data_IF_200459031465
#
_entry.id   IF_200459031465
#
_cell.length_a   1.000
_cell.length_b   1.000
_cell.length_c   1.000
_cell.angle_alpha   90.00
_cell.angle_beta   90.00
_cell.angle_gamma   90.00
#
_symmetry.space_group_name_H-M   'P 1'
#
loop_
_entity.id
_entity.type
_entity.pdbx_description
1 polymer ?
#
# COMPACT_ATOMS: atom_id res chain seq x y z
N UNK A 1 -12.18 5.83 -6.71
CA UNK A 1 -10.41 6.65 -6.25
C UNK A 1 -9.88 5.45 -5.35
N UNK A 2 -9.01 4.78 -5.16
CA UNK A 2 -8.81 3.94 -3.83
C UNK A 2 -7.06 3.80 -3.89
N UNK A 3 -6.30 4.16 -2.66
CA UNK A 3 -5.19 4.02 -2.34
C UNK A 3 -5.01 2.66 -1.84
N UNK A 4 -3.86 2.08 -1.81
CA UNK A 4 -3.49 0.86 -1.20
C UNK A 4 -1.83 0.73 -1.37
N UNK A 5 -1.74 0.03 0.36
CA UNK A 5 -0.27 -0.11 0.96
C UNK A 5 0.01 -1.74 0.79
N UNK A 6 0.70 -2.08 0.48
CA UNK A 6 1.36 -3.53 0.13
C UNK A 6 2.73 -3.73 0.76
N UNK A 7 2.78 -4.83 1.47
CA UNK A 7 3.81 -5.43 2.08
C UNK A 7 5.02 -5.93 1.63
N UNK A 8 5.97 -6.24 1.84
CA UNK A 8 6.72 -7.37 0.82
C UNK A 8 7.00 -8.88 2.12
N UNK A 9 5.57 -9.38 2.80
CA UNK A 9 5.63 -10.50 3.75
C UNK A 9 6.34 -11.40 3.16
N UNK A 10 7.26 -11.62 3.52
CA UNK A 10 8.77 -13.09 2.74
C UNK A 10 7.43 -14.30 2.16
N UNK A 11 8.71 -14.13 0.70
CA UNK A 11 8.35 -15.36 0.47
C UNK A 11 7.56 -15.41 -1.28
N UNK A 12 8.24 -14.82 -2.04
CA UNK A 12 8.44 -14.82 -3.74
C UNK A 12 7.04 -14.91 -4.85
N UNK A 13 5.93 -15.04 -4.14
CA UNK A 13 4.44 -15.09 -4.49
C UNK A 13 3.31 -13.50 -4.28
N UNK A 14 3.76 -12.75 -3.29
CA UNK A 14 3.10 -11.70 -2.74
C UNK A 14 3.22 -10.58 -4.24
N UNK A 15 4.48 -9.96 -4.45
CA UNK A 15 4.47 -9.08 -5.44
C UNK A 15 4.04 -9.56 -6.88
N UNK A 16 3.97 -10.63 -7.06
CA UNK A 16 3.34 -11.01 -8.36
C UNK A 16 1.52 -10.55 -7.91
N UNK A 17 1.16 -10.95 -7.16
CA UNK A 17 -0.43 -10.43 -6.69
C UNK A 17 -0.52 -9.25 -6.51
N UNK A 18 0.19 -8.35 -6.31
CA UNK A 18 0.44 -7.18 -6.31
C UNK A 18 0.17 -6.38 -7.32
N UNK A 19 1.30 -6.45 -8.21
CA UNK A 19 1.38 -6.70 -9.63
C UNK A 19 -0.13 -6.70 -10.33
N UNK A 20 -0.50 -8.37 -10.61
CA UNK A 20 -1.62 -8.55 -11.17
C UNK A 20 -3.10 -7.40 -10.04
N UNK A 21 -2.50 -7.14 -9.50
CA UNK A 21 -4.16 -6.99 -8.56
C UNK A 21 -4.16 -4.86 -9.47
N UNK A 22 -2.92 -4.75 -9.80
CA UNK A 22 -2.69 -3.59 -10.26
C UNK A 22 -2.89 -3.21 -11.50
N UNK A 23 -2.25 -4.16 -12.75
CA UNK A 23 -2.82 -4.77 -13.92
C UNK A 23 -4.45 -4.88 -13.93
N UNK A 24 -4.64 -5.61 -13.23
CA UNK A 24 -6.75 -5.29 -13.42
C UNK A 24 -7.44 -4.13 -13.30
N UNK A 25 -6.92 -3.83 -12.24
CA UNK A 25 -7.17 -2.41 -12.13
C UNK A 25 -7.20 -1.91 -13.27
N UNK A 26 -6.05 -1.22 -13.53
CA UNK A 26 -5.83 -0.50 -14.93
C UNK A 26 -6.83 -1.42 -16.10
N UNK A 27 -6.44 -2.41 -16.28
CA UNK A 27 -7.41 -3.28 -17.27
C UNK A 27 -8.99 -2.23 -17.18
N UNK A 28 -9.44 -2.63 -15.99
CA UNK A 28 -11.00 -2.08 -15.55
C UNK A 28 -11.00 -0.42 -15.81
N UNK A 29 -9.98 0.13 -16.09
CA UNK A 29 -9.81 1.67 -16.15
C UNK A 29 -10.39 2.00 -14.80
N UNK A 30 -10.12 1.34 -13.90
CA UNK A 30 -10.47 1.98 -12.11
C UNK A 30 -9.43 2.86 -12.01
N UNK A 31 -9.48 4.03 -11.34
CA UNK A 31 -8.28 4.98 -11.14
C UNK A 31 -7.97 4.46 -9.75
N UNK A 32 -6.28 4.30 -9.33
CA UNK A 32 -5.84 3.62 -8.13
C UNK A 32 -4.44 4.41 -8.10
N UNK A 33 -4.34 4.56 -7.00
CA UNK A 33 -3.03 4.30 -6.25
C UNK A 33 -2.12 3.56 -5.62
N UNK A 34 -1.39 2.64 -5.98
CA UNK A 34 -0.70 1.44 -4.77
C UNK A 34 0.94 2.19 -4.76
N UNK A 35 1.48 1.72 -3.71
CA UNK A 35 2.65 1.95 -2.93
C UNK A 35 3.11 0.82 -2.49
N UNK A 36 3.78 0.16 -3.08
CA UNK A 36 4.34 -0.88 -2.16
C UNK A 36 6.02 -0.47 -1.51
N UNK A 37 5.75 -0.96 -0.54
CA UNK A 37 7.12 -0.77 0.26
C UNK A 37 8.32 -1.75 0.35
N UNK A 38 9.46 -1.63 -0.26
CA UNK A 38 10.04 -2.90 0.18
C UNK A 38 10.56 -3.51 1.36
N UNK A 39 11.06 -5.07 1.37
CA UNK A 39 11.30 -5.47 2.55
C UNK A 39 10.48 -4.82 4.21
N UNK A 40 9.66 -4.43 4.23
CA UNK A 40 8.26 -4.02 5.46
C UNK A 40 7.21 -5.40 5.46
N UNK A 41 7.16 -5.73 6.51
CA UNK A 41 6.32 -7.24 6.33
C UNK A 41 4.58 -6.95 6.69
N UNK A 42 4.07 -7.86 6.60
CA UNK A 42 2.62 -7.61 7.06
C UNK A 42 2.03 -6.64 7.89
N UNK A 43 1.21 -6.34 7.90
CA UNK A 43 0.98 -5.04 9.43
C UNK A 43 1.84 -3.84 9.59
N UNK A 44 2.90 -3.51 8.61
CA UNK A 44 3.94 -2.52 9.18
C UNK A 44 3.50 -1.34 9.91
N UNK A 45 2.15 -1.05 9.46
CA UNK A 45 1.72 0.45 10.18
C UNK A 45 1.02 -0.17 11.59
N UNK A 46 0.94 -1.20 12.29
CA UNK A 46 0.97 -1.27 13.58
C UNK A 46 1.89 -1.11 14.32
N UNK A 47 1.65 0.04 15.52
CA UNK A 47 2.87 0.18 15.94
C UNK A 47 3.42 -0.90 17.19
N UNK A 48 2.15 -1.46 17.72
CA UNK A 48 1.99 -2.94 18.28
C UNK A 48 2.63 -4.49 17.68
N UNK A 49 3.10 -4.13 16.60
CA UNK A 49 3.52 -5.52 15.93
C UNK A 49 4.91 -5.51 15.60
N UNK A 50 5.42 -6.45 15.53
CA UNK A 50 6.69 -7.12 15.32
C UNK A 50 7.40 -6.86 13.90
N UNK A 51 6.04 -6.32 13.03
CA UNK A 51 6.74 -5.82 11.54
C UNK A 51 6.36 -4.05 11.73
N UNK A 52 6.10 -3.38 12.72
CA UNK A 52 6.45 -2.19 12.89
C UNK A 52 7.48 -1.22 12.06
N UNK A 53 7.18 -1.04 11.14
CA UNK A 53 8.07 -0.01 10.24
C UNK A 53 7.80 1.59 10.03
N UNK A 54 7.90 2.29 11.32
CA UNK A 54 7.88 3.69 11.65
C UNK A 54 8.61 4.62 10.50
N UNK A 55 9.09 4.35 9.65
CA UNK A 55 9.37 5.09 8.75
C UNK A 55 7.96 5.27 7.16
N UNK A 56 8.25 4.05 6.95
CA UNK A 56 7.06 3.54 5.80
C UNK A 56 5.68 3.99 6.43
N UNK A 57 5.10 3.65 7.82
CA UNK A 57 4.21 4.38 8.34
C UNK A 57 3.87 5.95 8.17
N UNK A 58 4.92 6.51 8.66
CA UNK A 58 4.49 8.11 8.51
C UNK A 58 4.24 8.38 6.95
N UNK A 59 5.08 8.06 5.84
CA UNK A 59 4.79 7.84 4.45
C UNK A 59 3.95 7.39 4.01
N UNK A 60 3.10 6.17 4.58
CA UNK A 60 1.68 5.75 4.14
C UNK A 60 0.32 6.99 4.37
N UNK A 61 1.05 7.55 6.15
CA UNK A 61 -0.06 8.11 6.43
C UNK A 61 -0.53 9.44 6.09
N UNK A 62 0.91 9.98 5.20
CA UNK A 62 0.69 11.40 4.69
C UNK A 62 0.42 11.22 3.26
N UNK A 63 0.36 9.83 2.25
CA UNK A 63 -0.31 9.78 1.31
C UNK A 63 -1.46 9.27 1.75
N UNK A 64 -2.41 9.18 2.60
CA UNK A 64 -3.48 8.85 2.95
C UNK A 64 -4.18 10.24 3.47
N UNK A 65 -3.40 11.04 3.51
CA UNK A 65 -3.97 12.09 4.47
C UNK A 65 -4.33 13.11 2.68
N UNK A 66 -3.18 13.47 2.01
CA UNK A 66 -2.98 14.00 1.16
C UNK A 66 -4.39 13.34 0.22
N UNK A 67 -4.49 11.96 -0.21
CA UNK A 67 -5.46 11.71 -1.12
C UNK A 67 -6.78 11.97 -0.07
N UNK A 68 -7.25 11.67 1.03
CA UNK A 68 -8.61 12.12 1.30
C UNK A 68 -8.66 13.88 1.37
N UNK A 69 -7.63 14.42 1.51
CA UNK A 69 -7.69 16.25 1.55
C UNK A 69 -8.28 16.06 -0.15
N UNK A 70 -7.99 15.38 -1.05
CA UNK A 70 -8.34 15.89 -2.72
C UNK A 70 -9.22 15.52 -2.76
N UNK A 71 -10.40 14.33 -2.47
CA UNK A 71 -11.23 13.52 -2.74
C UNK A 71 -12.23 13.75 -1.48
N UNK A 72 -12.10 14.32 -0.83
CA UNK A 72 -13.19 14.46 0.13
C UNK A 72 -13.40 15.90 0.72
N UNK A 73 -14.74 16.47 -0.21
CA UNK A 73 -14.72 18.28 0.81
C UNK A 73 -15.85 17.79 1.31
#
# INVERSE_FOLDING_TARGET
>A
MKVMFLDESGGHSLIKIDEQFKVSLNTLGIPNEIYIYPGVGHAFANPSGANYAPKETMDAWEKTLTFLKTHLR
#
